data_IF_497990115771
#
_entry.id   IF_497990115771
#
_cell.length_a   1.000
_cell.length_b   1.000
_cell.length_c   1.000
_cell.angle_alpha   90.00
_cell.angle_beta   90.00
_cell.angle_gamma   90.00
#
_symmetry.space_group_name_H-M   'P 1'
#
loop_
_entity.id
_entity.type
_entity.pdbx_description
1 polymer ?
#
# COMPACT_ATOMS: atom_id res chain seq x y z
N UNK A 1 -13.14 15.22 31.05
CA UNK A 1 -12.24 16.35 30.67
C UNK A 1 -12.11 15.44 29.59
N UNK A 2 -12.05 15.46 28.07
CA UNK A 2 -11.37 15.38 26.90
C UNK A 2 -10.53 16.18 26.28
N UNK A 3 -9.35 15.90 26.69
CA UNK A 3 -8.56 17.21 26.03
C UNK A 3 -8.50 16.53 24.36
N UNK A 4 -8.39 17.27 24.11
CA UNK A 4 -8.63 17.44 22.41
C UNK A 4 -6.90 17.41 22.07
N UNK A 5 -6.56 15.96 22.09
CA UNK A 5 -4.89 15.40 21.46
C UNK A 5 -4.96 16.00 19.80
N UNK A 6 -3.79 17.14 19.88
CA UNK A 6 -4.23 17.74 19.23
C UNK A 6 -3.46 16.49 17.69
N UNK A 7 -4.09 16.24 16.57
CA UNK A 7 -3.46 15.40 15.97
C UNK A 7 -1.78 15.33 15.67
N UNK A 8 -1.19 14.41 15.78
CA UNK A 8 0.27 14.26 15.80
C UNK A 8 0.73 14.16 14.04
N UNK A 9 0.88 15.37 13.50
CA UNK A 9 1.39 15.06 12.10
C UNK A 9 2.71 14.33 11.57
N UNK A 10 2.10 13.31 11.79
CA UNK A 10 3.04 11.82 11.23
C UNK A 10 3.67 11.38 9.76
N UNK A 11 2.76 12.68 8.55
CA UNK A 11 3.12 12.69 7.11
C UNK A 11 3.65 13.28 6.89
N UNK A 12 3.90 15.01 7.40
CA UNK A 12 4.49 16.13 6.50
C UNK A 12 5.82 15.36 6.71
N UNK A 13 6.59 15.51 5.82
CA UNK A 13 8.56 15.61 5.05
C UNK A 13 9.01 16.79 5.64
N UNK A 14 9.88 16.55 6.67
CA UNK A 14 10.79 17.21 7.34
C UNK A 14 11.50 18.07 6.56
N UNK A 15 11.82 19.10 6.11
CA UNK A 15 12.51 20.30 5.63
C UNK A 15 14.20 20.01 5.94
N UNK A 16 14.97 20.65 4.70
CA UNK A 16 16.31 20.47 4.90
C UNK A 16 16.76 21.66 6.03
N UNK A 17 15.99 22.51 6.35
CA UNK A 17 16.26 23.50 7.81
C UNK A 17 15.84 22.69 8.67
N UNK A 18 15.09 22.17 9.15
CA UNK A 18 14.54 21.43 10.01
C UNK A 18 15.21 20.13 10.44
N UNK A 19 16.00 19.57 9.18
CA UNK A 19 17.03 18.30 9.51
C UNK A 19 18.05 19.24 9.75
N UNK A 20 18.72 20.45 9.24
CA UNK A 20 20.11 20.75 10.11
C UNK A 20 19.57 21.68 11.24
N UNK A 21 18.32 22.20 11.74
CA UNK A 21 18.39 22.48 12.87
C UNK A 21 18.20 21.26 13.96
N UNK A 22 17.77 19.85 13.33
CA UNK A 22 17.93 19.34 14.61
C UNK A 22 19.75 18.67 14.59
N UNK A 23 19.86 18.51 13.43
CA UNK A 23 21.60 18.36 13.73
C UNK A 23 22.43 19.41 14.47
N UNK A 24 21.49 20.79 14.57
CA UNK A 24 22.31 21.74 15.31
C UNK A 24 22.40 21.58 16.62
N UNK A 25 21.27 20.67 17.13
CA UNK A 25 20.78 20.50 18.36
C UNK A 25 21.58 19.36 19.04
N UNK A 26 21.86 18.53 18.06
CA UNK A 26 22.80 17.37 18.55
C UNK A 26 24.21 17.70 18.75
N UNK A 27 24.40 18.90 17.97
CA UNK A 27 25.70 19.42 17.71
C UNK A 27 26.16 19.82 19.39
N UNK A 28 25.43 20.52 19.68
CA UNK A 28 25.63 21.59 20.84
C UNK A 28 25.58 20.53 22.19
N UNK A 29 25.04 19.15 22.41
CA UNK A 29 25.26 18.35 23.11
C UNK A 29 25.91 17.17 23.45
N UNK A 30 26.42 16.59 22.06
CA UNK A 30 27.40 15.74 21.83
C UNK A 30 28.32 15.99 21.52
N UNK A 31 29.51 15.44 21.39
CA UNK A 31 30.71 15.63 21.00
C UNK A 31 30.75 14.73 19.98
N UNK A 32 31.56 14.98 18.72
CA UNK A 32 31.53 14.30 17.88
C UNK A 32 32.76 13.38 17.89
N UNK A 33 32.64 12.10 16.95
CA UNK A 33 33.31 11.20 17.03
C UNK A 33 35.37 11.33 16.32
N UNK A 34 35.02 12.16 15.58
CA UNK A 34 35.93 12.76 14.14
C UNK A 34 35.92 14.12 14.00
N UNK A 35 37.49 14.75 13.81
CA UNK A 35 37.35 15.90 13.08
C UNK A 35 37.08 15.94 11.71
N UNK A 36 36.34 15.96 11.11
CA UNK A 36 35.66 15.32 9.65
C UNK A 36 35.19 16.76 9.38
N UNK A 37 35.37 16.64 8.06
CA UNK A 37 34.82 17.99 7.23
C UNK A 37 32.84 17.87 7.47
N UNK A 38 32.91 19.19 8.05
CA UNK A 38 31.80 19.63 8.48
C UNK A 38 30.51 19.86 7.50
N UNK A 39 30.89 20.20 6.50
CA UNK A 39 30.11 20.40 5.04
C UNK A 39 29.68 18.99 4.52
N UNK A 40 30.45 17.89 4.52
CA UNK A 40 30.54 16.74 3.60
C UNK A 40 29.66 16.15 4.61
N UNK A 41 29.77 16.04 6.16
CA UNK A 41 29.03 15.39 6.90
C UNK A 41 27.35 15.79 7.10
N UNK A 42 27.39 17.23 6.61
CA UNK A 42 25.97 17.92 6.56
C UNK A 42 24.97 17.30 5.04
N UNK A 43 26.05 17.45 4.48
CA UNK A 43 25.64 16.82 3.06
C UNK A 43 24.64 14.90 3.35
N UNK A 44 25.78 14.38 4.29
CA UNK A 44 25.57 12.75 4.27
C UNK A 44 24.61 12.65 5.27
N UNK A 45 24.11 13.46 6.39
CA UNK A 45 22.92 13.48 6.80
C UNK A 45 21.76 14.16 6.36
N UNK A 46 21.46 14.98 5.26
CA UNK A 46 20.28 15.28 4.47
C UNK A 46 20.29 14.47 3.63
N UNK A 47 20.97 13.43 3.07
CA UNK A 47 20.70 12.49 1.85
C UNK A 47 20.00 11.01 3.11
N UNK A 48 20.64 11.11 4.18
CA UNK A 48 20.25 9.71 5.16
C UNK A 48 18.64 9.99 5.64
N UNK A 49 18.63 11.43 5.93
CA UNK A 49 17.49 11.78 6.26
C UNK A 49 16.68 12.02 5.48
N UNK A 50 16.79 11.73 4.26
CA UNK A 50 15.72 12.45 2.64
C UNK A 50 14.52 11.36 3.29
N UNK A 51 13.23 11.89 3.61
CA UNK A 51 12.00 11.44 3.20
C UNK A 51 11.14 10.94 4.75
N UNK A 52 12.30 11.35 5.93
CA UNK A 52 11.95 11.47 7.39
C UNK A 52 10.69 12.73 7.36
N UNK A 53 10.01 12.03 8.13
CA UNK A 53 9.18 12.78 9.01
C UNK A 53 8.77 13.70 10.03
N UNK A 54 8.38 15.13 10.05
CA UNK A 54 8.53 16.16 11.10
C UNK A 54 9.02 15.29 12.09
N UNK A 55 7.68 14.41 12.12
CA UNK A 55 7.67 14.29 14.23
C UNK A 55 8.32 13.18 13.97
N UNK A 56 8.69 12.17 13.72
CA UNK A 56 9.77 10.95 13.67
C UNK A 56 11.20 11.72 13.64
N UNK A 57 11.41 12.47 13.11
CA UNK A 57 12.84 13.64 13.04
C UNK A 57 13.06 14.52 14.80
N UNK A 58 11.83 14.37 15.12
CA UNK A 58 11.61 15.58 16.68
C UNK A 58 12.00 14.15 17.99
N UNK A 59 11.49 13.29 17.12
CA UNK A 59 11.67 11.74 18.28
C UNK A 59 13.03 11.21 18.00
N UNK A 60 13.39 10.65 17.01
CA UNK A 60 14.56 10.09 16.60
C UNK A 60 15.88 10.94 17.32
N UNK A 61 15.98 12.74 17.08
CA UNK A 61 16.26 13.37 18.02
C UNK A 61 16.43 13.49 19.75
N UNK A 62 15.09 13.24 19.81
CA UNK A 62 15.32 13.38 21.44
C UNK A 62 15.69 11.74 22.12
N UNK A 63 15.60 10.78 20.84
CA UNK A 63 16.21 9.45 21.57
C UNK A 63 17.31 9.86 21.68
N UNK A 64 18.52 10.22 20.31
CA UNK A 64 20.43 10.35 20.34
C UNK A 64 20.26 11.33 21.61
N UNK A 65 19.98 12.26 21.81
CA UNK A 65 19.61 13.12 23.14
C UNK A 65 20.04 12.01 24.51
N UNK A 66 18.95 11.39 24.43
CA UNK A 66 19.49 10.54 26.26
C UNK A 66 19.50 8.87 25.68
N UNK A 67 21.14 8.83 24.43
CA UNK A 67 21.84 8.16 23.92
C UNK A 67 21.42 6.40 24.29
N UNK A 68 19.73 6.74 23.30
CA UNK A 68 19.13 5.31 22.89
C UNK A 68 19.84 4.92 22.12
N UNK A 69 20.56 5.28 21.08
CA UNK A 69 21.83 4.56 19.95
C UNK A 69 22.88 3.90 20.63
N UNK A 70 22.99 3.70 22.15
CA UNK A 70 23.93 3.24 22.96
C UNK A 70 25.54 3.68 22.62
N UNK A 71 25.60 5.53 22.67
CA UNK A 71 26.67 6.04 22.67
C UNK A 71 26.54 7.11 23.16
N UNK A 72 27.74 8.27 23.59
CA UNK A 72 27.55 9.28 24.14
C UNK A 72 28.06 10.69 23.21
N UNK A 73 28.34 9.95 21.62
CA UNK A 73 28.69 10.63 21.12
C UNK A 73 27.80 11.26 19.79
N UNK A 74 27.72 12.26 18.79
CA UNK A 74 27.43 12.26 18.16
C UNK A 74 26.70 10.93 17.41
N UNK A 75 25.55 10.69 17.10
CA UNK A 75 25.26 9.32 15.95
C UNK A 75 25.56 9.97 14.94
N UNK A 76 25.84 8.73 14.38
CA UNK A 76 26.76 8.37 12.68
C UNK A 76 25.08 8.63 12.05
N UNK A 77 25.19 9.45 10.66
CA UNK A 77 23.98 8.98 9.77
C UNK A 77 23.01 7.23 9.76
N UNK A 78 24.17 6.26 9.74
CA UNK A 78 23.22 5.28 9.91
C UNK A 78 22.17 4.68 11.58
N UNK A 79 23.04 5.25 12.49
CA UNK A 79 22.78 5.08 13.77
C UNK A 79 20.97 6.20 13.55
N UNK A 80 21.52 7.53 13.38
CA UNK A 80 20.52 8.31 13.35
C UNK A 80 19.04 7.85 12.27
N UNK A 81 19.23 7.19 11.33
CA UNK A 81 17.78 6.75 10.41
C UNK A 81 17.65 5.15 11.22
N UNK A 82 18.29 4.62 12.21
CA UNK A 82 18.00 3.50 12.67
C UNK A 82 17.36 4.08 14.40
N UNK A 83 17.19 5.29 14.73
CA UNK A 83 16.71 5.67 15.69
C UNK A 83 15.31 6.02 15.09
N UNK A 84 15.34 6.87 14.07
CA UNK A 84 13.95 7.05 13.47
C UNK A 84 13.04 6.09 13.24
N UNK A 85 13.65 4.91 12.66
CA UNK A 85 12.83 3.69 12.41
C UNK A 85 12.61 3.41 13.55
N UNK A 86 13.31 3.24 14.56
CA UNK A 86 12.64 2.39 15.86
C UNK A 86 11.53 3.68 16.66
N UNK A 87 11.77 4.26 16.37
CA UNK A 87 11.14 5.68 16.53
C UNK A 87 9.48 5.88 16.12
N UNK A 88 9.33 5.33 14.50
CA UNK A 88 8.43 5.68 14.00
C UNK A 88 7.81 4.11 13.88
N UNK A 89 8.28 3.52 14.34
CA UNK A 89 8.44 1.89 14.04
C UNK A 89 6.32 1.44 14.85
N UNK A 90 6.31 2.12 16.20
CA UNK A 90 4.48 2.21 16.10
C UNK A 90 3.62 2.48 14.91
N UNK A 91 3.83 4.11 14.92
CA UNK A 91 3.11 4.47 13.59
C UNK A 91 3.05 3.70 12.56
N UNK A 92 4.05 3.00 11.85
CA UNK A 92 4.03 2.23 10.33
C UNK A 92 3.34 1.08 10.88
N UNK A 93 3.07 0.31 11.88
CA UNK A 93 2.61 -0.42 12.49
C UNK A 93 1.04 -0.35 12.25
N UNK A 94 0.67 0.86 13.38
CA UNK A 94 -0.87 1.26 13.22
C UNK A 94 -1.24 1.70 11.86
N UNK A 95 -0.20 2.05 11.03
CA UNK A 95 -1.13 2.91 9.33
C UNK A 95 -0.85 1.25 8.72
N UNK A 96 -0.51 0.39 8.99
CA UNK A 96 -0.49 -0.95 8.67
C UNK A 96 -1.94 -2.08 8.75
N UNK A 97 -1.86 -1.57 9.91
CA UNK A 97 -3.12 -2.06 10.43
C UNK A 97 -4.82 -1.24 10.25
N UNK A 98 -4.73 -0.23 10.24
CA UNK A 98 -5.62 0.61 9.56
C UNK A 98 -5.87 0.59 8.58
N UNK A 99 -4.68 0.29 7.41
CA UNK A 99 -4.81 -0.49 5.74
C UNK A 99 -4.91 -1.65 6.11
N UNK A 100 -5.17 -2.41 6.98
CA UNK A 100 -5.55 -4.19 6.91
C UNK A 100 -7.40 -4.05 7.04
N UNK A 101 -7.46 -3.18 8.16
CA UNK A 101 -8.84 -3.13 8.70
C UNK A 101 -9.87 -2.47 7.22
N UNK A 102 -9.22 -1.40 6.78
CA UNK A 102 -10.14 -0.82 5.28
C UNK A 102 -10.34 -1.22 4.45
N UNK A 103 -9.45 -2.29 4.31
CA UNK A 103 -9.32 -3.81 2.88
C UNK A 103 -10.34 -4.67 3.19
N UNK A 104 -10.33 -4.88 4.86
CA UNK A 104 -11.24 -6.26 5.01
C UNK A 104 -12.86 -5.21 5.26
N UNK A 105 -13.06 -4.11 5.49
CA UNK A 105 -14.31 -3.35 5.52
C UNK A 105 -14.74 -3.09 4.24
N UNK A 106 -13.90 -3.11 3.21
CA UNK A 106 -14.16 -2.41 1.84
C UNK A 106 -14.28 -4.28 0.98
N UNK A 107 -13.92 -5.11 1.57
CA UNK A 107 -14.46 -6.65 1.21
C UNK A 107 -15.84 -7.02 1.33
N UNK A 108 -16.35 -6.66 3.25
CA UNK A 108 -17.05 -6.91 3.77
C UNK A 108 -18.22 -6.53 3.24
N UNK A 109 -18.45 -5.06 2.38
CA UNK A 109 -18.89 -4.31 1.86
C UNK A 109 -19.23 -5.08 0.70
N UNK A 110 -18.48 -5.33 -0.55
CA UNK A 110 -18.58 -5.99 -1.45
C UNK A 110 -19.53 -7.65 -1.02
N UNK A 111 -19.27 -7.72 -0.41
CA UNK A 111 -19.69 -9.21 -0.42
C UNK A 111 -21.17 -9.05 0.14
N UNK A 112 -21.70 -8.29 1.08
CA UNK A 112 -22.91 -7.68 1.49
C UNK A 112 -23.84 -6.88 0.45
N UNK A 113 -23.21 -6.18 -0.65
CA UNK A 113 -23.85 -5.75 -0.93
C UNK A 113 -24.09 -6.98 -2.50
N UNK A 114 -23.35 -7.96 -2.55
CA UNK A 114 -23.30 -9.27 -3.50
C UNK A 114 -24.57 -10.21 -2.70
N UNK A 115 -24.46 -10.52 -1.60
CA UNK A 115 -25.76 -11.15 -0.95
C UNK A 115 -27.03 -9.99 -0.79
N UNK A 116 -26.91 -8.76 -0.68
CA UNK A 116 -28.19 -7.77 -0.78
C UNK A 116 -28.38 -7.33 -2.00
N UNK A 117 -27.75 -7.55 -3.18
CA UNK A 117 -27.77 -7.48 -4.67
C UNK A 117 -30.02 -8.06 -4.38
N UNK A 118 -30.91 -7.41 -5.02
CA UNK A 118 -31.53 -7.85 -5.83
C UNK A 118 -31.63 -8.74 -6.97
N UNK A 119 -31.99 -10.30 -7.10
CA UNK A 119 -31.43 -10.97 -7.59
C UNK A 119 -31.30 -10.25 -9.23
N UNK A 120 -30.25 -9.82 -9.26
CA UNK A 120 -30.00 -8.65 -10.25
C UNK A 120 -30.53 -9.43 -12.20
N UNK A 121 -31.20 -9.05 -12.43
CA UNK A 121 -32.05 -9.72 -13.98
C UNK A 121 -30.50 -9.48 -14.66
N UNK A 122 -30.02 -10.83 -15.27
CA UNK A 122 -28.80 -10.98 -15.51
C UNK A 122 -28.10 -9.94 -17.06
N UNK A 123 -28.99 -9.11 -16.85
CA UNK A 123 -28.61 -8.01 -17.89
C UNK A 123 -27.98 -6.65 -17.23
N UNK A 124 -28.36 -6.73 -15.69
CA UNK A 124 -27.80 -5.35 -15.18
C UNK A 124 -26.03 -6.01 -14.20
N UNK A 125 -25.96 -7.31 -14.21
CA UNK A 125 -24.44 -7.46 -14.10
C UNK A 125 -23.60 -7.32 -15.17
N UNK A 126 -24.54 -8.35 -16.24
CA UNK A 126 -23.79 -7.55 -18.00
C UNK A 126 -23.47 -6.20 -17.82
N UNK A 127 -24.34 -5.50 -17.66
CA UNK A 127 -24.07 -4.04 -17.77
C UNK A 127 -22.72 -3.44 -16.73
N UNK A 128 -22.71 -3.95 -15.68
CA UNK A 128 -22.06 -3.64 -14.56
C UNK A 128 -20.39 -4.45 -14.78
N UNK A 129 -20.64 -5.17 -15.33
CA UNK A 129 -19.21 -5.95 -16.44
C UNK A 129 -18.78 -5.21 -17.64
N UNK A 130 -20.16 -4.74 -18.16
CA UNK A 130 -19.58 -4.18 -19.23
C UNK A 130 -18.72 -2.31 -19.11
N UNK A 131 -19.07 -1.86 -18.13
CA UNK A 131 -18.82 -0.82 -17.53
C UNK A 131 -17.49 -1.08 -16.43
N UNK A 132 -17.39 -2.21 -15.75
CA UNK A 132 -16.01 -2.36 -14.80
C UNK A 132 -14.75 -2.57 -16.31
N UNK A 133 -15.28 -3.69 -17.26
CA UNK A 133 -14.01 -4.02 -18.13
C UNK A 133 -13.90 -2.17 -19.13
N UNK A 134 -14.86 -1.98 -19.18
CA UNK A 134 -14.54 0.08 -20.14
C UNK A 134 -13.94 0.96 -19.19
N UNK A 135 -13.79 0.54 -18.02
CA UNK A 135 -13.18 1.54 -16.75
C UNK A 135 -11.52 0.87 -16.57
N UNK A 136 -11.18 -0.27 -16.76
CA UNK A 136 -10.47 -1.39 -16.42
C UNK A 136 -9.76 -1.14 -18.21
N UNK A 137 -9.78 -0.99 -19.05
CA UNK A 137 -9.46 -0.72 -20.53
C UNK A 137 -8.87 0.53 -20.54
N UNK A 138 -9.76 1.33 -20.16
CA UNK A 138 -9.41 3.04 -19.90
C UNK A 138 -7.98 3.23 -19.15
N UNK A 139 -7.60 1.87 -17.72
CA UNK A 139 -6.35 2.15 -16.72
C UNK A 139 -5.38 1.05 -17.09
N UNK A 140 -5.14 0.45 -18.57
CA UNK A 140 -4.57 -0.83 -18.71
C UNK A 140 -3.94 -1.23 -20.23
N UNK A 141 -4.27 -0.09 -21.21
CA UNK A 141 -3.59 -0.68 -22.04
C UNK A 141 -1.97 -0.74 -22.21
N UNK A 142 -1.61 0.11 -21.61
CA UNK A 142 0.18 0.51 -21.73
C UNK A 142 1.24 -0.96 -21.07
N UNK A 143 0.61 -1.74 -20.49
CA UNK A 143 1.35 -2.69 -20.23
C UNK A 143 0.50 -4.96 -19.80
N UNK A 144 1.68 -5.02 -20.27
CA UNK A 144 1.30 -6.71 -20.91
C UNK A 144 0.90 -6.89 -19.18
N UNK A 145 1.22 -6.66 -18.04
CA UNK A 145 0.84 -7.04 -16.97
C UNK A 145 -0.71 -6.39 -16.55
N UNK A 146 -1.06 -5.48 -17.25
CA UNK A 146 -2.74 -5.02 -16.92
C UNK A 146 -2.98 -6.33 -17.81
N UNK A 147 -2.90 -6.22 -19.04
CA UNK A 147 -3.92 -7.61 -19.70
C UNK A 147 -3.98 -8.93 -18.99
N UNK A 148 -2.91 -9.35 -18.40
CA UNK A 148 -2.83 -10.71 -17.69
C UNK A 148 -3.95 -10.56 -16.83
N UNK A 149 -3.82 -9.17 -15.38
CA UNK A 149 -4.78 -9.40 -14.34
C UNK A 149 -5.79 -9.55 -14.58
N UNK A 150 -6.18 -8.30 -16.06
CA UNK A 150 -8.05 -8.43 -16.69
C UNK A 150 -7.87 -9.66 -16.80
N UNK A 151 -7.32 -10.67 -17.56
CA UNK A 151 -7.94 -12.12 -18.44
C UNK A 151 -7.75 -13.05 -17.45
N UNK A 152 -7.32 -12.98 -15.89
CA UNK A 152 -7.22 -13.96 -14.80
C UNK A 152 -8.36 -13.46 -14.17
N UNK A 153 -8.48 -12.11 -13.80
CA UNK A 153 -10.00 -11.04 -12.83
C UNK A 153 -11.43 -11.99 -13.95
N UNK A 154 -11.52 -11.94 -15.06
CA UNK A 154 -12.71 -12.50 -16.07
C UNK A 154 -12.63 -13.88 -16.03
N UNK A 155 -12.05 -14.77 -16.09
CA UNK A 155 -11.90 -15.84 -15.68
C UNK A 155 -12.05 -16.80 -14.22
N UNK A 156 -11.68 -15.96 -13.05
CA UNK A 156 -12.34 -15.87 -11.82
C UNK A 156 -13.56 -15.57 -11.71
N UNK A 157 -14.79 -14.80 -12.39
CA UNK A 157 -15.69 -13.95 -12.08
C UNK A 157 -16.53 -14.91 -13.31
N UNK A 158 -16.17 -15.61 -14.20
CA UNK A 158 -16.72 -16.60 -14.61
C UNK A 158 -17.32 -18.04 -14.43
N UNK A 159 -16.30 -18.07 -12.90
CA UNK A 159 -16.22 -19.54 -12.35
C UNK A 159 -17.99 -19.50 -11.24
N UNK A 160 -17.80 -18.12 -10.84
CA UNK A 160 -18.85 -17.65 -9.61
C UNK A 160 -20.00 -17.92 -10.67
N UNK A 161 -20.10 -17.25 -11.77
CA UNK A 161 -21.53 -17.29 -12.67
C UNK A 161 -21.86 -18.20 -12.78
N UNK A 162 -21.22 -19.26 -13.16
CA UNK A 162 -21.47 -21.08 -13.13
C UNK A 162 -21.90 -21.84 -11.87
N UNK A 163 -20.84 -21.34 -10.49
CA UNK A 163 -21.59 -21.53 -9.38
C UNK A 163 -22.76 -20.98 -8.98
N UNK A 164 -23.50 -19.66 -9.30
CA UNK A 164 -24.55 -19.12 -8.95
C UNK A 164 -25.75 -19.74 -10.05
N UNK A 165 -25.67 -21.18 -11.21
CA UNK A 165 -26.54 -21.77 -11.59
C UNK A 165 -26.63 -20.67 -13.33
N UNK A 166 -26.01 -20.27 -13.38
CA UNK A 166 -26.26 -19.84 -14.85
C UNK A 166 -25.85 -20.54 -15.83
N UNK A 167 -26.76 -21.31 -16.84
CA UNK A 167 -26.56 -22.48 -17.52
C UNK A 167 -25.13 -22.06 -18.62
N UNK A 168 -23.98 -23.13 -18.28
CA UNK A 168 -22.84 -23.17 -19.52
C UNK A 168 -23.69 -22.61 -20.94
N UNK A 169 -24.81 -23.07 -21.28
CA UNK A 169 -24.82 -23.06 -22.81
C UNK A 169 -25.31 -21.20 -22.92
N UNK A 170 -25.52 -20.67 -21.80
CA UNK A 170 -25.95 -18.93 -22.24
C UNK A 170 -24.21 -18.09 -22.20
N UNK A 171 -23.65 -18.63 -21.52
CA UNK A 171 -22.22 -18.23 -21.32
C UNK A 171 -21.35 -18.70 -23.14
N UNK A 172 -21.90 -19.66 -23.13
CA UNK A 172 -21.12 -20.55 -24.47
C UNK A 172 -21.80 -19.21 -25.41
N UNK A 173 -22.82 -19.49 -25.18
CA UNK A 173 -23.43 -18.32 -26.84
C UNK A 173 -23.59 -16.98 -26.76
N UNK A 174 -23.10 -16.25 -25.50
CA UNK A 174 -22.76 -14.82 -25.61
C UNK A 174 -21.02 -14.88 -26.14
N UNK A 175 -20.30 -16.08 -26.01
CA UNK A 175 -18.69 -15.86 -25.84
C UNK A 175 -18.32 -16.22 -27.96
N UNK A 176 -19.75 -16.95 -28.31
CA UNK A 176 -19.48 -17.40 -29.57
C UNK A 176 -20.20 -16.33 -30.41
N UNK A 177 -20.70 -15.14 -29.93
CA UNK A 177 -21.36 -14.27 -30.47
C UNK A 177 -20.75 -13.03 -30.89
N UNK A 178 -19.39 -12.81 -29.80
CA UNK A 178 -18.81 -11.95 -29.54
C UNK A 178 -17.31 -12.45 -29.98
N UNK A 179 -17.26 -13.52 -30.68
CA UNK A 179 -15.82 -13.70 -31.15
C UNK A 179 -14.33 -13.29 -30.14
N UNK A 180 -14.64 -14.03 -28.91
CA UNK A 180 -13.65 -14.67 -28.29
C UNK A 180 -13.01 -15.71 -28.51
N UNK A 181 -11.85 -15.23 -29.13
CA UNK A 181 -11.06 -16.61 -30.24
C UNK A 181 -11.24 -18.02 -29.10
N UNK A 182 -11.03 -18.98 -30.15
CA UNK A 182 -11.23 -20.23 -29.65
C UNK A 182 -9.60 -20.99 -28.86
N UNK A 183 -9.16 -19.91 -28.40
CA UNK A 183 -7.76 -20.46 -27.83
C UNK A 183 -7.61 -20.44 -25.86
N UNK A 184 -8.90 -20.20 -25.61
CA UNK A 184 -8.86 -20.27 -24.51
C UNK A 184 -9.03 -22.06 -23.80
N UNK A 185 -7.60 -22.47 -24.09
CA UNK A 185 -7.25 -23.86 -23.51
C UNK A 185 -7.65 -23.68 -22.02
N UNK A 186 -9.02 -24.55 -21.72
CA UNK A 186 -9.77 -25.21 -20.51
C UNK A 186 -8.23 -25.73 -19.68
N UNK A 187 -8.34 -24.49 -18.27
CA UNK A 187 -6.52 -25.82 -17.06
C UNK A 187 -6.95 -27.31 -16.89
N UNK A 188 -6.38 -28.33 -16.94
CA UNK A 188 -6.63 -29.26 -16.67
C UNK A 188 -7.35 -29.56 -15.04
N UNK A 189 -7.58 -28.60 -14.05
CA UNK A 189 -8.25 -28.63 -12.94
C UNK A 189 -9.70 -28.40 -13.17
N UNK A 190 -10.13 -28.69 -14.55
CA UNK A 190 -11.75 -28.98 -14.43
C UNK A 190 -12.28 -30.10 -14.55
N UNK A 191 -11.42 -31.19 -14.32
CA UNK A 191 -11.86 -32.83 -14.31
C UNK A 191 -12.63 -33.17 -13.49
N UNK A 192 -12.04 -32.29 -12.09
CA UNK A 192 -12.47 -32.89 -10.55
C UNK A 192 -13.39 -32.86 -10.02
N UNK A 193 -14.88 -31.66 -10.71
CA UNK A 193 -15.59 -31.86 -10.07
C UNK A 193 -16.63 -31.95 -10.04
N UNK A 194 -16.85 -32.91 -11.36
CA UNK A 194 -18.25 -33.72 -11.45
C UNK A 194 -17.53 -35.38 -11.85
N UNK A 195 -17.74 -36.10 -11.10
CA UNK A 195 -18.11 -37.72 -10.71
C UNK A 195 -19.50 -37.81 -9.94
#
# INVERSE_FOLDING_TARGET
MNQLTTPRDTTTPATEAQISQALALLSTSLPYRDEGDGELRTRAYLSALHGVTRYGLSLATQAALKGEHGSKFFPSTAEMRGLYDTAMRPVHEQQKAERRAAADAHERETYQWAINAPRASTDQITQRFRDDNRRSERVLEDTPLGRSIAKARTALLGRQIIAEGVSMEGFKRGAKEHQWGEGASYSPLLKTVYR
#
